data_IF_464313120242
#
_entry.id   IF_464313120242
#
_cell.length_a   1.000
_cell.length_b   1.000
_cell.length_c   1.000
_cell.angle_alpha   90.00
_cell.angle_beta   90.00
_cell.angle_gamma   90.00
#
_symmetry.space_group_name_H-M   'P 1'
#
loop_
_entity.id
_entity.type
_entity.pdbx_description
1 polymer ?
#
# COMPACT_ATOMS: atom_id res chain seq x y z
N UNK A 1 -3.61 -22.56 1.37
CA UNK A 1 -4.86 -21.53 1.14
C UNK A 1 -5.72 -20.82 2.20
N UNK A 2 -4.82 -18.72 2.58
CA UNK A 2 -5.46 -18.37 3.55
C UNK A 2 -6.79 -18.27 3.29
N UNK A 3 -7.65 -18.54 4.76
CA UNK A 3 -9.16 -18.84 4.15
C UNK A 3 -9.58 -17.07 4.62
N UNK A 4 -10.48 -16.47 4.03
CA UNK A 4 -10.68 -15.32 3.62
C UNK A 4 -11.79 -14.97 5.25
N UNK A 5 -11.15 -14.15 6.15
CA UNK A 5 -12.25 -13.62 7.50
C UNK A 5 -13.84 -13.71 7.23
N UNK A 6 -14.13 -13.46 6.19
CA UNK A 6 -15.95 -13.75 5.98
C UNK A 6 -15.86 -15.51 5.66
N UNK A 7 -15.18 -16.43 5.21
CA UNK A 7 -15.25 -17.82 5.60
C UNK A 7 -15.15 -18.27 6.84
N UNK A 8 -14.21 -17.67 7.27
CA UNK A 8 -13.81 -18.20 8.68
C UNK A 8 -14.55 -18.20 10.01
N UNK A 9 -15.62 -16.39 9.87
CA UNK A 9 -16.66 -16.01 10.66
C UNK A 9 -17.62 -17.13 10.71
N UNK A 10 -17.83 -17.33 9.00
CA UNK A 10 -19.19 -18.70 8.04
C UNK A 10 -18.82 -19.52 9.20
N UNK A 11 -17.93 -20.01 9.19
CA UNK A 11 -17.75 -21.29 9.56
C UNK A 11 -17.44 -21.16 11.15
N UNK A 12 -17.05 -20.84 11.93
CA UNK A 12 -17.11 -20.49 13.26
C UNK A 12 -18.67 -20.44 13.93
N UNK A 13 -19.24 -19.46 13.10
CA UNK A 13 -21.00 -19.04 13.74
C UNK A 13 -21.25 -20.32 13.37
N UNK A 14 -21.56 -20.67 11.96
CA UNK A 14 -22.32 -21.88 11.59
C UNK A 14 -21.63 -23.25 12.35
N UNK A 15 -20.83 -23.63 12.27
CA UNK A 15 -20.13 -24.88 13.46
C UNK A 15 -20.84 -24.30 14.88
N UNK A 16 -21.00 -23.23 15.75
CA UNK A 16 -21.42 -23.03 16.83
C UNK A 16 -22.71 -23.59 16.93
N UNK A 17 -23.52 -23.07 15.78
CA UNK A 17 -25.00 -22.90 15.69
C UNK A 17 -25.40 -24.64 15.12
N UNK A 18 -24.06 -25.50 14.76
CA UNK A 18 -24.72 -26.76 14.73
C UNK A 18 -24.68 -27.59 16.09
N UNK A 19 -23.13 -27.27 16.79
CA UNK A 19 -22.60 -27.52 17.98
C UNK A 19 -24.36 -27.23 18.98
N UNK A 20 -24.80 -26.31 18.95
CA UNK A 20 -25.67 -25.82 19.88
C UNK A 20 -26.47 -26.85 19.64
N UNK A 21 -27.35 -26.81 18.04
CA UNK A 21 -28.20 -27.80 17.88
C UNK A 21 -28.67 -29.48 17.89
N UNK A 22 -27.06 -30.07 17.73
CA UNK A 22 -26.86 -30.95 17.77
C UNK A 22 -26.77 -31.42 19.59
N UNK A 23 -26.61 -30.88 20.50
CA UNK A 23 -26.69 -30.63 22.19
C UNK A 23 -28.71 -30.38 22.37
N UNK A 24 -29.01 -29.37 21.98
CA UNK A 24 -30.47 -29.29 21.72
C UNK A 24 -31.19 -30.55 21.84
N UNK A 25 -30.55 -31.34 20.78
CA UNK A 25 -31.82 -32.72 20.08
C UNK A 25 -31.23 -33.50 20.88
N UNK A 26 -30.12 -33.92 21.61
CA UNK A 26 -29.42 -35.23 22.40
C UNK A 26 -29.92 -34.51 23.68
N UNK A 27 -30.04 -33.67 24.20
CA UNK A 27 -30.97 -33.15 25.34
C UNK A 27 -32.71 -33.66 25.09
N UNK A 28 -33.49 -33.11 24.27
CA UNK A 28 -34.35 -33.76 23.53
C UNK A 28 -35.08 -35.25 23.55
N UNK A 29 -33.74 -35.97 23.11
CA UNK A 29 -33.78 -37.43 22.94
C UNK A 29 -33.70 -37.88 24.30
N UNK A 30 -33.01 -37.37 24.95
CA UNK A 30 -33.22 -37.78 26.50
C UNK A 30 -34.03 -37.41 27.66
N UNK A 31 -34.82 -36.63 27.51
CA UNK A 31 -35.89 -35.92 27.77
C UNK A 31 -37.03 -37.12 27.04
N UNK A 32 -37.21 -36.99 26.20
CA UNK A 32 -38.35 -37.98 25.30
C UNK A 32 -38.27 -39.45 25.58
N UNK A 33 -36.86 -39.89 26.36
CA UNK A 33 -36.82 -41.23 26.47
C UNK A 33 -37.41 -41.30 28.56
N UNK A 34 -37.28 -40.30 29.32
CA UNK A 34 -37.83 -40.44 30.66
C UNK A 34 -39.01 -39.94 30.48
N UNK A 35 -39.51 -39.53 29.62
CA UNK A 35 -40.92 -39.42 29.71
C UNK A 35 -41.87 -40.52 29.03
N UNK A 36 -41.55 -41.25 28.06
CA UNK A 36 -41.68 -42.86 27.74
C UNK A 36 -41.43 -43.88 28.61
N UNK A 37 -40.54 -43.79 29.20
CA UNK A 37 -40.48 -44.39 30.90
C UNK A 37 -41.01 -44.35 31.85
N UNK A 38 -41.61 -42.77 31.87
CA UNK A 38 -42.37 -42.62 33.17
C UNK A 38 -44.08 -42.56 33.09
N UNK A 39 -44.29 -43.02 31.76
CA UNK A 39 -45.40 -42.75 31.31
C UNK A 39 -46.16 -44.41 31.48
N UNK A 40 -46.80 -44.10 32.59
CA UNK A 40 -47.68 -45.32 33.01
C UNK A 40 -48.34 -45.92 31.71
N UNK A 41 -48.51 -47.57 32.09
CA UNK A 41 -49.33 -48.04 30.48
C UNK A 41 -50.97 -47.79 30.70
N UNK A 42 -51.18 -46.91 31.44
CA UNK A 42 -52.82 -46.80 31.51
C UNK A 42 -53.48 -46.02 30.05
N UNK A 43 -52.15 -44.41 29.69
CA UNK A 43 -52.56 -43.71 28.63
C UNK A 43 -52.53 -44.15 26.97
N UNK A 44 -52.22 -45.55 26.81
CA UNK A 44 -52.39 -45.72 25.59
C UNK A 44 -53.70 -46.28 25.09
N UNK A 45 -54.47 -45.37 24.26
CA UNK A 45 -55.51 -45.66 23.54
C UNK A 45 -55.70 -46.43 22.86
N UNK A 46 -57.26 -46.87 22.32
CA UNK A 46 -58.16 -47.72 22.80
C UNK A 46 -58.38 -48.67 21.97
N UNK A 47 -57.66 -49.39 21.30
CA UNK A 47 -57.97 -51.12 20.58
C UNK A 47 -57.62 -52.19 20.99
N UNK A 48 -56.97 -51.91 22.29
CA UNK A 48 -57.08 -53.32 23.50
C UNK A 48 -58.10 -52.95 24.57
N UNK A 49 -58.70 -53.31 24.06
CA UNK A 49 -59.78 -53.66 25.33
C UNK A 49 -59.28 -54.87 26.49
N UNK A 50 -58.40 -53.70 27.67
CA UNK A 50 -58.44 -54.73 28.56
C UNK A 50 -59.22 -54.65 29.47
N UNK A 51 -59.74 -56.14 29.61
CA UNK A 51 -61.10 -56.53 30.11
C UNK A 51 -59.96 -57.03 31.54
N UNK A 52 -60.19 -56.73 32.47
CA UNK A 52 -60.25 -56.97 34.03
C UNK A 52 -61.38 -57.72 34.44
N UNK A 53 -60.99 -59.86 34.16
CA UNK A 53 -61.46 -60.54 34.39
C UNK A 53 -60.92 -60.66 36.17
N UNK A 54 -62.25 -60.63 36.91
CA UNK A 54 -62.29 -61.01 38.10
C UNK A 54 -61.85 -62.82 38.66
N UNK A 55 -61.09 -63.29 38.63
CA UNK A 55 -61.15 -64.78 38.97
C UNK A 55 -61.03 -65.09 40.44
N UNK A 56 -62.34 -65.65 41.37
CA UNK A 56 -62.15 -66.25 42.42
C UNK A 56 -61.25 -67.41 42.87
N UNK A 57 -59.81 -66.88 42.73
CA UNK A 57 -59.01 -68.21 43.22
C UNK A 57 -58.90 -68.39 44.76
N UNK A 58 -58.50 -69.44 45.22
CA UNK A 58 -58.60 -70.33 46.86
C UNK A 58 -57.63 -68.79 47.82
N UNK A 59 -56.74 -68.26 46.82
CA UNK A 59 -55.76 -66.91 47.28
C UNK A 59 -56.67 -65.75 47.62
N UNK A 60 -57.63 -65.23 46.88
CA UNK A 60 -58.67 -64.09 46.82
C UNK A 60 -58.21 -63.76 45.48
N UNK A 61 -58.98 -62.46 45.00
CA UNK A 61 -59.09 -61.58 43.66
C UNK A 61 -57.73 -61.48 43.13
N UNK A 62 -56.90 -62.32 42.11
CA UNK A 62 -56.29 -62.30 41.52
C UNK A 62 -56.83 -61.52 40.28
N UNK A 63 -55.43 -59.89 40.03
CA UNK A 63 -55.61 -58.97 38.55
C UNK A 63 -55.07 -60.09 37.54
N UNK A 64 -55.87 -60.67 36.57
CA UNK A 64 -55.36 -60.81 35.59
C UNK A 64 -55.20 -60.03 34.18
N UNK A 65 -53.97 -59.74 33.92
CA UNK A 65 -54.04 -58.86 32.72
C UNK A 65 -54.30 -59.53 31.27
N UNK A 66 -55.42 -58.98 30.77
CA UNK A 66 -55.85 -59.81 29.31
C UNK A 66 -55.98 -58.77 28.01
N UNK A 67 -55.47 -59.45 27.21
CA UNK A 67 -55.07 -58.08 26.16
C UNK A 67 -55.69 -59.15 24.85
N UNK A 68 -56.70 -58.03 23.95
CA UNK A 68 -57.47 -58.49 23.06
C UNK A 68 -56.14 -58.22 21.64
N UNK A 69 -55.91 -59.03 20.87
CA UNK A 69 -55.60 -58.75 19.60
C UNK A 69 -56.18 -58.38 18.70
N UNK A 70 -55.52 -57.67 17.48
CA UNK A 70 -56.52 -57.04 16.78
C UNK A 70 -56.78 -58.38 15.58
N UNK A 71 -56.00 -59.17 15.92
CA UNK A 71 -57.09 -60.63 14.99
C UNK A 71 -57.88 -61.57 15.89
N UNK A 72 -58.59 -60.80 17.23
CA UNK A 72 -59.35 -62.02 18.06
C UNK A 72 -58.89 -62.64 18.81
N UNK A 73 -57.53 -62.82 18.82
CA UNK A 73 -56.89 -63.31 19.91
C UNK A 73 -56.93 -63.11 21.58
N UNK A 74 -57.33 -64.16 22.40
CA UNK A 74 -57.06 -63.61 23.78
C UNK A 74 -56.02 -63.97 24.15
N UNK A 75 -54.87 -62.99 24.56
CA UNK A 75 -53.59 -62.89 25.16
C UNK A 75 -53.78 -63.10 26.80
N UNK A 76 -53.38 -63.66 27.63
CA UNK A 76 -53.34 -63.81 29.13
C UNK A 76 -52.09 -63.98 29.96
N UNK A 77 -52.02 -63.27 30.94
CA UNK A 77 -50.60 -63.62 32.30
C UNK A 77 -49.42 -63.26 31.30
N UNK A 78 -48.55 -64.16 30.94
CA UNK A 78 -47.14 -63.89 30.64
C UNK A 78 -47.02 -63.54 28.87
N UNK A 79 -48.26 -63.95 28.02
CA UNK A 79 -47.86 -63.63 27.00
C UNK A 79 -48.22 -62.19 26.65
N UNK A 80 -49.74 -61.86 27.69
CA UNK A 80 -49.74 -60.42 27.23
C UNK A 80 -49.15 -59.39 27.68
N UNK A 81 -47.97 -59.63 28.91
CA UNK A 81 -46.75 -58.96 28.88
C UNK A 81 -45.69 -58.94 28.01
N UNK A 82 -45.51 -60.08 27.76
CA UNK A 82 -44.90 -59.83 26.38
C UNK A 82 -44.97 -58.98 25.12
N UNK A 83 -46.13 -58.70 24.67
CA UNK A 83 -47.11 -58.42 23.53
C UNK A 83 -46.82 -57.38 24.26
N UNK A 84 -47.24 -56.75 24.74
CA UNK A 84 -47.22 -55.30 25.79
C UNK A 84 -45.81 -54.62 25.68
N UNK A 85 -44.65 -55.64 25.67
CA UNK A 85 -43.56 -55.11 26.00
C UNK A 85 -43.11 -54.90 24.17
N UNK A 86 -43.19 -55.68 23.45
CA UNK A 86 -42.80 -55.93 22.03
C UNK A 86 -43.44 -54.44 21.23
N UNK A 87 -44.97 -54.23 21.50
CA UNK A 87 -45.62 -52.90 21.11
C UNK A 87 -45.10 -51.95 21.56
N UNK A 88 -44.30 -51.48 22.76
CA UNK A 88 -44.26 -50.11 23.59
C UNK A 88 -42.47 -50.35 22.98
N UNK A 89 -41.71 -51.39 22.80
CA UNK A 89 -40.89 -51.35 22.24
C UNK A 89 -40.69 -51.13 20.91
N UNK A 90 -41.44 -51.39 19.85
CA UNK A 90 -41.39 -51.09 18.36
C UNK A 90 -42.39 -49.74 18.52
N UNK A 91 -43.08 -48.91 19.07
CA UNK A 91 -43.52 -47.60 19.32
C UNK A 91 -42.34 -46.77 19.94
N UNK A 92 -41.21 -47.08 20.77
CA UNK A 92 -40.42 -46.66 21.47
C UNK A 92 -39.47 -46.21 19.88
N UNK A 93 -39.11 -47.62 19.15
CA UNK A 93 -38.09 -47.52 18.27
C UNK A 93 -38.98 -46.33 16.89
N UNK A 94 -40.05 -46.81 16.82
CA UNK A 94 -40.61 -45.82 15.39
C UNK A 94 -40.73 -44.46 15.80
N UNK A 95 -41.01 -43.60 17.40
CA UNK A 95 -41.14 -42.64 17.86
C UNK A 95 -39.04 -42.12 17.65
N UNK A 96 -38.73 -42.67 18.18
CA UNK A 96 -37.20 -42.56 18.38
C UNK A 96 -36.27 -42.11 16.84
N UNK A 97 -36.57 -42.90 15.90
CA UNK A 97 -36.22 -42.94 14.81
C UNK A 97 -36.81 -41.55 13.96
N UNK A 98 -38.16 -41.38 14.36
CA UNK A 98 -38.94 -40.01 13.31
C UNK A 98 -38.18 -39.26 13.93
N UNK A 99 -38.41 -38.79 15.52
CA UNK A 99 -37.96 -37.53 16.20
C UNK A 99 -36.37 -37.11 15.28
N UNK A 100 -35.62 -38.23 15.52
CA UNK A 100 -33.81 -38.38 14.90
C UNK A 100 -34.17 -37.70 13.17
N UNK A 101 -34.63 -38.38 13.12
CA UNK A 101 -34.73 -38.14 11.23
C UNK A 101 -35.75 -36.76 10.93
N UNK A 102 -36.45 -36.77 11.63
CA UNK A 102 -37.08 -35.37 11.33
C UNK A 102 -36.47 -34.00 12.29
N UNK A 103 -35.71 -34.18 13.39
CA UNK A 103 -34.42 -33.69 14.29
C UNK A 103 -33.28 -33.31 12.89
N UNK A 104 -32.37 -34.17 12.66
CA UNK A 104 -31.65 -33.82 11.38
C UNK A 104 -32.00 -33.09 10.56
N UNK A 105 -33.04 -33.29 9.96
CA UNK A 105 -33.93 -32.53 8.80
C UNK A 105 -33.78 -30.97 9.12
N UNK A 106 -34.46 -30.69 10.24
CA UNK A 106 -34.71 -29.47 10.96
C UNK A 106 -33.38 -29.23 10.93
N UNK A 107 -32.09 -29.68 11.84
CA UNK A 107 -30.80 -28.86 11.88
C UNK A 107 -30.60 -28.45 10.76
N UNK A 108 -30.43 -29.42 9.51
CA UNK A 108 -30.01 -29.26 8.57
C UNK A 108 -30.04 -27.74 8.13
N UNK A 109 -31.40 -27.65 8.08
CA UNK A 109 -32.36 -26.27 7.42
C UNK A 109 -32.03 -25.20 8.66
N UNK A 110 -31.56 -25.21 9.57
CA UNK A 110 -31.16 -23.86 10.58
C UNK A 110 -30.05 -23.90 10.39
N UNK A 111 -28.93 -24.42 9.94
CA UNK A 111 -27.62 -24.37 9.84
C UNK A 111 -27.58 -23.95 8.46
N UNK A 112 -28.29 -24.50 7.70
CA UNK A 112 -27.93 -23.65 6.05
C UNK A 112 -28.79 -22.37 6.32
N UNK A 113 -29.85 -21.93 6.96
CA UNK A 113 -30.33 -20.77 6.86
C UNK A 113 -29.31 -19.35 7.78
N UNK A 114 -28.75 -20.43 9.10
CA UNK A 114 -27.77 -19.73 9.31
C UNK A 114 -26.62 -19.40 8.79
N UNK A 115 -26.16 -20.40 8.18
CA UNK A 115 -24.55 -20.18 7.41
C UNK A 115 -24.84 -19.11 6.04
N UNK A 116 -26.35 -18.79 5.59
CA UNK A 116 -26.36 -17.96 4.29
C UNK A 116 -26.44 -16.85 4.92
N UNK A 117 -27.49 -16.89 6.11
CA UNK A 117 -27.29 -15.42 6.70
C UNK A 117 -26.53 -14.76 7.08
N UNK A 118 -25.57 -15.57 7.67
CA UNK A 118 -23.87 -15.39 8.27
C UNK A 118 -23.43 -14.74 6.84
N UNK A 119 -22.77 -15.45 5.85
CA UNK A 119 -22.87 -15.07 4.54
C UNK A 119 -23.06 -13.82 3.95
N UNK A 120 -24.12 -13.28 3.94
CA UNK A 120 -24.84 -12.33 3.88
C UNK A 120 -24.28 -10.78 4.81
N UNK A 121 -24.61 -11.32 5.80
CA UNK A 121 -24.18 -9.87 6.79
C UNK A 121 -22.52 -9.62 6.89
N UNK A 122 -21.82 -10.42 6.72
CA UNK A 122 -20.44 -10.23 6.66
C UNK A 122 -20.50 -9.89 5.75
N UNK A 123 -20.58 -10.34 4.49
CA UNK A 123 -20.49 -9.21 3.21
C UNK A 123 -20.46 -8.10 3.08
N UNK A 124 -21.58 -7.50 3.95
CA UNK A 124 -21.99 -6.45 3.56
C UNK A 124 -21.25 -5.76 5.15
N UNK A 125 -21.16 -6.52 6.13
CA UNK A 125 -20.69 -5.09 7.27
C UNK A 125 -19.13 -5.00 6.78
N UNK A 126 -18.46 -6.17 6.12
CA UNK A 126 -16.86 -6.18 5.81
C UNK A 126 -16.73 -5.29 4.69
N UNK A 127 -17.65 -5.00 3.69
CA UNK A 127 -17.61 -4.60 2.69
C UNK A 127 -16.79 -3.08 2.62
N UNK A 128 -17.11 -2.02 3.51
CA UNK A 128 -16.51 -0.90 3.92
C UNK A 128 -15.01 -0.65 4.08
N UNK A 129 -14.63 -1.72 4.70
CA UNK A 129 -13.55 -2.07 5.62
C UNK A 129 -12.38 -2.55 4.58
N UNK A 130 -12.87 -2.86 3.68
CA UNK A 130 -11.68 -3.35 2.27
C UNK A 130 -11.85 -2.17 1.48
N UNK A 131 -12.63 -1.29 1.44
CA UNK A 131 -12.23 0.02 0.52
C UNK A 131 -11.57 0.49 1.52
N UNK A 132 -11.87 0.98 2.64
CA UNK A 132 -10.52 1.67 3.68
C UNK A 132 -9.26 1.01 3.45
N UNK A 133 -9.11 -0.49 3.62
CA UNK A 133 -8.00 -0.48 3.75
C UNK A 133 -7.25 -0.45 1.94
N UNK A 134 -8.36 -0.58 1.14
CA UNK A 134 -7.76 -0.48 -0.50
C UNK A 134 -7.13 0.73 -0.98
N UNK A 135 -8.19 2.04 -0.18
CA UNK A 135 -7.96 3.08 -0.69
C UNK A 135 -6.25 3.44 0.25
N UNK A 136 -6.09 3.07 1.47
CA UNK A 136 -4.96 3.16 2.66
C UNK A 136 -3.42 2.38 1.38
N UNK A 137 -4.10 1.42 0.93
CA UNK A 137 -2.37 0.83 0.21
C UNK A 137 -2.38 1.74 -1.20
N UNK A 138 -3.34 2.36 -1.78
CA UNK A 138 -3.30 2.88 -3.15
C UNK A 138 -2.73 4.38 -2.74
N UNK A 139 -2.91 5.08 -1.31
CA UNK A 139 -2.16 5.86 -0.91
C UNK A 139 -0.65 5.98 -0.41
N UNK A 140 -0.87 4.25 0.06
CA UNK A 140 0.69 3.97 0.52
C UNK A 140 1.67 3.51 -0.56
N UNK A 141 1.15 2.86 -1.88
CA UNK A 141 1.59 2.53 -3.05
C UNK A 141 2.05 3.56 -3.91
N UNK A 142 0.86 4.87 -4.01
CA UNK A 142 1.75 5.98 -4.72
C UNK A 142 2.96 6.74 -4.47
N UNK A 143 3.76 6.57 -5.28
CA UNK A 143 5.39 6.81 -4.84
C UNK A 143 5.02 8.93 -5.20
N UNK A 144 5.23 9.49 -4.09
CA UNK A 144 5.32 10.37 -3.36
C UNK A 144 4.65 11.76 -4.09
N UNK A 145 3.52 11.77 -4.66
CA UNK A 145 2.54 12.06 -5.36
C UNK A 145 1.24 12.30 -4.52
N UNK A 146 0.74 13.52 -4.62
CA UNK A 146 -0.33 14.08 -4.75
C UNK A 146 -1.94 13.56 -4.95
N UNK A 147 -1.73 12.73 -6.22
CA UNK A 147 -3.34 12.15 -6.77
C UNK A 147 -3.92 11.33 -5.78
N UNK A 148 -2.96 10.39 -4.81
CA UNK A 148 -3.40 9.44 -3.88
C UNK A 148 -3.88 10.34 -2.54
N UNK A 149 -3.71 11.68 -2.42
CA UNK A 149 -3.89 12.32 -1.26
C UNK A 149 -5.31 12.94 -1.31
N UNK A 150 -5.97 13.17 -2.61
CA UNK A 150 -7.10 13.48 -3.14
C UNK A 150 -8.11 12.81 -3.25
N UNK A 151 -7.87 11.26 -3.28
CA UNK A 151 -8.96 10.29 -2.66
C UNK A 151 -9.36 10.17 -1.58
N UNK A 152 -10.38 10.47 -1.37
CA UNK A 152 -11.48 10.22 0.11
C UNK A 152 -12.17 8.87 0.15
N UNK A 153 -12.28 7.90 1.33
CA UNK A 153 -13.08 6.65 1.07
C UNK A 153 -14.56 7.43 1.23
N UNK A 154 -15.06 8.61 1.44
CA UNK A 154 -16.38 9.09 1.75
C UNK A 154 -17.29 7.66 1.84
N UNK A 155 -17.17 7.47 2.99
CA UNK A 155 -18.20 6.59 3.01
C UNK A 155 -19.88 7.08 3.71
N UNK A 156 -20.52 6.39 2.45
CA UNK A 156 -22.02 7.07 2.97
C UNK A 156 -22.65 5.86 3.76
N UNK A 157 -23.19 5.99 4.71
CA UNK A 157 -23.92 4.87 5.80
C UNK A 157 -24.49 5.26 6.71
N UNK A 158 -25.03 4.18 7.72
CA UNK A 158 -25.16 4.70 9.27
C UNK A 158 -24.05 4.87 9.68
N UNK A 159 -24.30 6.04 11.03
CA UNK A 159 -23.22 6.22 11.96
C UNK A 159 -22.73 5.53 12.72
N UNK A 160 -22.26 4.52 12.39
CA UNK A 160 -21.38 3.18 13.06
C UNK A 160 -19.62 3.83 13.35
N UNK A 161 -18.95 2.53 13.85
CA UNK A 161 -17.99 2.43 14.33
C UNK A 161 -16.80 2.34 12.71
N UNK A 162 -17.38 1.92 12.03
CA UNK A 162 -16.96 1.46 10.68
C UNK A 162 -17.21 3.62 9.87
N UNK A 163 -17.72 3.77 9.88
CA UNK A 163 -17.82 4.73 9.05
C UNK A 163 -16.94 6.64 10.49
N UNK A 164 -17.32 6.10 11.47
CA UNK A 164 -15.80 6.70 12.36
C UNK A 164 -14.60 6.62 11.81
N UNK A 165 -14.44 5.77 11.90
CA UNK A 165 -12.84 5.08 11.19
C UNK A 165 -12.66 5.89 9.70
N UNK A 166 -13.62 5.58 9.26
CA UNK A 166 -12.90 6.08 7.69
C UNK A 166 -13.02 7.83 7.67
N UNK A 167 -14.01 8.66 8.56
CA UNK A 167 -14.19 9.71 8.61
C UNK A 167 -12.69 10.24 9.30
N UNK A 168 -12.15 9.83 10.35
CA UNK A 168 -11.56 9.76 11.60
C UNK A 168 -10.01 9.40 9.80
N UNK A 169 -10.18 8.76 9.16
CA UNK A 169 -8.88 8.05 7.95
C UNK A 169 -9.02 9.55 6.98
N UNK A 170 -10.01 10.28 6.53
CA UNK A 170 -9.71 11.36 5.28
C UNK A 170 -9.58 12.56 6.41
N UNK A 171 -9.77 12.68 7.68
CA UNK A 171 -9.41 13.83 8.13
C UNK A 171 -7.79 13.83 8.61
N UNK A 172 -7.71 12.73 8.19
CA UNK A 172 -6.07 12.34 8.49
C UNK A 172 -5.43 13.21 7.18
N UNK A 173 -5.81 12.25 6.13
CA UNK A 173 -5.14 12.47 4.62
C UNK A 173 -5.44 14.19 4.40
N UNK A 174 -6.41 14.25 4.51
CA UNK A 174 -6.61 15.75 4.60
C UNK A 174 -5.60 16.79 5.34
N UNK A 175 -5.25 16.75 6.41
CA UNK A 175 -4.30 16.91 7.26
C UNK A 175 -2.96 16.89 6.92
N UNK A 176 -2.78 15.83 6.03
CA UNK A 176 -1.36 15.74 5.61
C UNK A 176 -1.13 16.32 4.39
N UNK A 177 -2.55 16.37 3.24
CA UNK A 177 -2.54 17.20 1.90
C UNK A 177 -2.66 18.90 2.35
N UNK A 178 -2.94 19.39 3.17
CA UNK A 178 -2.97 20.61 3.94
C UNK A 178 -1.14 21.07 4.24
N UNK A 179 -0.57 19.87 5.29
CA UNK A 179 0.64 20.16 5.23
C UNK A 179 1.56 20.37 4.15
N UNK A 180 1.41 19.32 3.06
CA UNK A 180 2.55 19.29 1.87
C UNK A 180 1.86 20.85 1.26
N UNK A 181 0.68 20.91 1.13
CA UNK A 181 0.84 22.23 0.61
C UNK A 181 1.37 23.46 1.67
N UNK A 182 1.08 23.52 2.82
CA UNK A 182 1.67 24.28 3.54
C UNK A 182 3.22 24.63 3.35
N UNK A 183 4.33 23.32 3.48
CA UNK A 183 5.93 22.98 3.05
C UNK A 183 5.79 23.50 1.55
N UNK A 184 5.01 23.37 0.31
CA UNK A 184 4.97 24.04 -0.94
C UNK A 184 5.24 25.63 -0.70
N UNK A 185 3.96 26.25 -0.10
CA UNK A 185 3.80 27.58 -0.19
C UNK A 185 5.09 28.20 0.80
N UNK A 186 5.63 27.35 1.70
CA UNK A 186 6.93 28.08 2.38
C UNK A 186 8.02 28.17 1.49
N UNK A 187 7.93 26.65 0.85
CA UNK A 187 9.46 26.55 -0.04
C UNK A 187 9.04 27.99 -1.35
N UNK A 188 8.25 27.57 -1.90
CA UNK A 188 8.51 28.82 -2.72
C UNK A 188 8.42 30.15 -2.01
N UNK A 189 7.91 30.50 -1.00
CA UNK A 189 7.84 31.77 -1.04
C UNK A 189 9.48 31.83 -0.18
N UNK A 190 9.74 31.45 0.66
CA UNK A 190 11.36 31.21 0.93
C UNK A 190 12.20 31.23 -0.12
N UNK A 191 12.00 30.75 -1.59
CA UNK A 191 12.80 31.15 -2.44
C UNK A 191 12.83 32.41 -3.11
N UNK A 192 11.68 33.13 -3.16
CA UNK A 192 11.57 34.62 -3.54
C UNK A 192 12.20 35.50 -2.48
N UNK A 193 12.16 35.32 -1.36
CA UNK A 193 12.19 36.06 -0.27
C UNK A 193 14.48 35.73 0.04
N UNK A 194 14.59 34.60 -0.64
CA UNK A 194 16.08 34.49 -0.19
C UNK A 194 16.63 34.65 -1.33
N UNK A 195 15.80 35.03 -2.77
CA UNK A 195 17.10 35.18 -3.60
C UNK A 195 16.77 37.41 -3.94
N UNK A 196 15.91 37.86 -3.15
CA UNK A 196 16.11 39.43 -3.16
C UNK A 196 17.21 40.37 -2.45
N UNK A 197 17.43 39.32 -1.21
CA UNK A 197 19.11 40.33 -1.14
C UNK A 197 20.15 39.67 -1.52
N UNK A 198 20.01 38.37 -2.18
CA UNK A 198 21.22 37.79 -2.71
C UNK A 198 21.41 38.60 -3.61
N UNK A 199 20.71 38.75 -4.57
CA UNK A 199 20.25 39.65 -6.16
C UNK A 199 21.19 40.93 -5.47
N UNK A 200 20.51 41.81 -4.91
CA UNK A 200 20.84 43.13 -4.34
C UNK A 200 22.23 43.24 -3.87
N UNK A 201 22.93 42.17 -3.01
CA UNK A 201 24.12 42.09 -2.20
C UNK A 201 24.97 42.02 -3.40
N UNK A 202 25.19 40.69 -4.63
CA UNK A 202 25.51 40.83 -5.47
C UNK A 202 25.89 42.12 -6.51
N UNK A 203 24.36 42.89 -6.97
CA UNK A 203 25.16 44.20 -7.69
C UNK A 203 25.47 45.29 -6.70
N UNK A 204 25.50 45.21 -5.14
CA UNK A 204 26.41 45.95 -4.26
C UNK A 204 27.86 45.95 -4.66
N UNK A 205 28.03 44.84 -4.82
CA UNK A 205 29.42 44.30 -4.77
C UNK A 205 29.93 44.81 -5.68
N UNK A 206 29.61 44.44 -7.09
CA UNK A 206 29.69 44.49 -8.65
C UNK A 206 29.97 46.54 -8.76
N UNK A 207 28.90 46.92 -8.03
CA UNK A 207 28.87 48.40 -7.98
C UNK A 207 30.22 48.80 -7.21
N UNK A 208 30.48 48.28 -6.52
CA UNK A 208 31.58 48.60 -5.56
C UNK A 208 33.21 48.74 -6.32
N UNK A 209 32.98 47.04 -6.76
CA UNK A 209 34.06 46.68 -7.84
C UNK A 209 34.71 47.28 -8.93
N UNK A 210 33.18 48.12 -9.71
CA UNK A 210 33.58 49.33 -11.14
C UNK A 210 33.58 50.06 -10.51
N UNK A 211 33.50 51.10 -9.19
CA UNK A 211 34.32 52.32 -9.11
C UNK A 211 35.40 52.49 -9.85
N UNK A 212 36.04 53.73 -10.42
CA UNK A 212 37.29 54.07 -11.06
C UNK A 212 38.03 54.26 -9.75
N UNK A 213 37.97 54.47 -8.41
CA UNK A 213 38.41 54.97 -7.68
C UNK A 213 38.64 53.18 -6.28
N UNK A 214 38.42 52.06 -7.19
CA UNK A 214 38.29 50.86 -6.46
C UNK A 214 39.60 50.59 -6.52
N UNK A 215 40.25 49.95 -5.03
CA UNK A 215 41.84 49.67 -4.53
C UNK A 215 41.72 48.06 -4.95
N UNK A 216 42.50 47.78 -5.19
CA UNK A 216 43.30 46.19 -5.71
C UNK A 216 42.67 45.08 -4.32
N UNK A 217 42.82 46.06 -3.29
CA UNK A 217 41.72 45.28 -2.24
C UNK A 217 40.34 44.88 -2.36
N UNK A 218 39.54 46.16 -2.67
CA UNK A 218 38.67 45.88 -3.01
C UNK A 218 37.94 45.04 -3.54
N UNK A 219 38.57 45.08 -5.07
CA UNK A 219 38.38 44.20 -6.10
C UNK A 219 38.69 42.75 -5.73
N UNK A 220 39.94 42.44 -4.84
CA UNK A 220 40.11 41.21 -4.04
C UNK A 220 38.79 40.38 -3.60
N UNK A 221 38.42 41.93 -2.54
CA UNK A 221 37.54 41.69 -1.42
C UNK A 221 36.21 41.08 -2.37
N UNK A 222 35.65 41.67 -3.23
CA UNK A 222 34.43 41.93 -4.02
C UNK A 222 35.19 40.26 -4.99
N UNK A 223 35.63 40.29 -5.34
CA UNK A 223 35.42 39.09 -6.14
C UNK A 223 35.16 37.54 -5.20
N UNK A 224 35.91 37.60 -4.03
CA UNK A 224 35.61 36.85 -3.40
C UNK A 224 34.12 36.42 -2.84
N UNK A 225 33.16 38.10 -2.15
CA UNK A 225 32.23 38.17 -1.92
C UNK A 225 30.98 37.92 -2.90
N UNK A 226 31.04 37.88 -4.23
CA UNK A 226 30.54 37.41 -5.39
C UNK A 226 30.70 35.48 -5.80
N UNK A 227 31.69 34.96 -5.44
CA UNK A 227 31.93 33.87 -4.88
C UNK A 227 31.02 32.91 -4.09
N UNK A 228 31.22 33.53 -3.04
CA UNK A 228 30.21 33.26 -1.59
C UNK A 228 28.90 33.30 -1.81
N UNK A 229 28.30 34.69 -2.60
CA UNK A 229 27.05 34.87 -3.24
C UNK A 229 26.27 34.00 -4.37
N UNK A 230 27.46 33.61 -5.27
CA UNK A 230 26.87 32.28 -6.36
C UNK A 230 26.81 31.23 -5.61
N UNK A 231 27.79 31.03 -4.34
CA UNK A 231 27.59 29.80 -3.43
C UNK A 231 26.13 29.47 -3.17
N UNK A 232 25.83 30.75 -2.40
CA UNK A 232 24.38 30.75 -1.48
C UNK A 232 23.48 30.57 -2.58
N UNK A 233 23.55 31.28 -3.71
CA UNK A 233 22.38 31.62 -4.74
C UNK A 233 21.89 29.82 -4.98
N UNK A 234 23.16 29.32 -5.26
CA UNK A 234 23.47 27.45 -5.70
C UNK A 234 22.66 26.66 -5.03
N UNK A 235 22.87 27.09 -3.44
CA UNK A 235 22.47 26.00 -2.69
C UNK A 235 21.20 25.98 -2.05
N UNK A 236 20.52 27.92 -2.24
CA UNK A 236 19.07 28.40 -2.00
C UNK A 236 18.41 27.19 -3.46
N UNK A 237 18.55 27.81 -4.39
CA UNK A 237 18.26 27.07 -5.68
C UNK A 237 18.15 25.72 -5.58
N UNK A 238 19.28 24.78 -5.72
CA UNK A 238 19.32 23.31 -5.01
C UNK A 238 18.32 22.92 -4.05
N UNK A 239 18.03 23.46 -2.87
CA UNK A 239 17.53 23.26 -1.63
C UNK A 239 15.82 23.46 -2.32
N UNK A 240 15.85 24.69 -2.66
CA UNK A 240 14.25 24.54 -3.22
C UNK A 240 13.80 23.96 -4.54
N UNK A 241 14.78 23.36 -5.33
CA UNK A 241 14.37 22.48 -5.90
C UNK A 241 14.27 20.83 -6.26
N UNK A 242 14.96 20.52 -4.60
CA UNK A 242 14.60 19.58 -3.98
C UNK A 242 13.36 18.93 -3.69
N UNK A 243 13.15 20.07 -2.92
CA UNK A 243 11.91 20.05 -2.07
C UNK A 243 10.44 20.57 -3.26
N UNK A 244 10.92 21.31 -4.28
CA UNK A 244 10.03 21.17 -5.79
C UNK A 244 9.49 19.64 -6.37
N UNK A 245 10.43 19.24 -6.36
CA UNK A 245 11.01 17.95 -7.35
C UNK A 245 10.77 16.61 -6.62
N UNK A 246 10.57 16.65 -4.93
CA UNK A 246 9.75 15.66 -4.20
C UNK A 246 8.43 15.12 -4.75
N UNK A 247 7.58 16.16 -5.89
CA UNK A 247 6.23 15.52 -6.43
C UNK A 247 6.18 15.61 -7.60
N UNK A 248 4.98 15.19 -8.44
CA UNK A 248 5.04 14.69 -9.52
C UNK A 248 4.91 16.31 -10.66
N UNK A 249 5.37 16.51 -11.65
CA UNK A 249 5.11 17.92 -12.50
C UNK A 249 3.79 17.65 -12.94
N UNK A 250 2.97 19.11 -12.52
CA UNK A 250 1.58 19.67 -13.04
C UNK A 250 1.38 19.56 -14.61
N UNK A 251 2.52 19.92 -14.86
CA UNK A 251 2.44 20.20 -16.48
C UNK A 251 3.36 18.68 -17.59
N UNK A 252 2.86 18.45 -17.68
CA UNK A 252 3.91 17.15 -18.95
C UNK A 252 3.62 17.71 -20.58
N UNK A 253 4.27 18.51 -21.36
CA UNK A 253 4.88 18.77 -22.19
C UNK A 253 5.39 17.67 -23.31
N UNK A 254 5.15 17.32 -24.21
CA UNK A 254 6.51 17.05 -24.67
C UNK A 254 7.43 17.65 -25.45
N UNK A 255 8.74 16.49 -24.92
CA UNK A 255 9.89 17.04 -24.68
C UNK A 255 10.82 16.43 -25.65
N UNK A 256 12.04 17.02 -26.09
CA UNK A 256 13.36 16.07 -26.91
C UNK A 256 14.29 16.34 -26.08
N UNK A 257 14.95 15.36 -25.68
CA UNK A 257 16.40 15.27 -24.86
C UNK A 257 17.11 15.63 -25.98
N UNK A 258 17.35 15.17 -26.76
CA UNK A 258 17.94 15.61 -27.66
C UNK A 258 18.64 17.50 -27.82
N UNK A 259 17.46 18.00 -28.10
CA UNK A 259 17.25 19.31 -28.20
C UNK A 259 17.89 20.43 -26.83
N UNK A 260 17.26 19.10 -25.98
CA UNK A 260 17.97 19.82 -24.13
C UNK A 260 19.77 19.63 -24.26
N UNK A 261 20.26 18.89 -24.60
CA UNK A 261 21.37 18.60 -24.73
C UNK A 261 22.22 19.30 -25.67
N UNK A 262 21.73 19.16 -26.63
CA UNK A 262 22.28 20.52 -27.48
C UNK A 262 22.53 21.70 -26.79
N UNK A 263 21.33 22.47 -26.54
CA UNK A 263 20.80 23.81 -25.98
C UNK A 263 21.99 23.80 -24.50
N UNK A 264 22.28 23.09 -24.18
CA UNK A 264 23.26 22.76 -22.70
C UNK A 264 24.75 22.79 -23.05
N UNK A 265 24.67 22.08 -24.18
CA UNK A 265 26.08 22.06 -24.58
C UNK A 265 26.72 23.35 -25.01
N UNK A 266 26.03 23.97 -25.67
CA UNK A 266 26.38 25.10 -25.96
C UNK A 266 26.57 26.60 -24.74
N UNK A 267 25.50 26.08 -24.15
CA UNK A 267 25.46 27.16 -23.03
C UNK A 267 26.81 26.93 -21.89
N UNK A 268 26.93 25.85 -21.67
CA UNK A 268 28.46 24.97 -21.23
C UNK A 268 29.70 25.46 -21.62
N UNK A 269 29.36 25.53 -23.09
CA UNK A 269 30.70 25.56 -23.77
C UNK A 269 31.92 26.37 -23.19
N UNK A 270 31.49 27.95 -22.95
CA UNK A 270 32.19 28.92 -22.29
C UNK A 270 33.24 28.29 -21.00
N UNK A 271 32.43 27.70 -20.20
CA UNK A 271 33.03 26.93 -18.81
C UNK A 271 34.43 26.24 -19.45
N UNK A 272 33.91 25.22 -20.32
CA UNK A 272 34.69 24.11 -20.78
C UNK A 272 35.76 24.44 -21.28
N UNK A 273 35.76 25.44 -22.21
CA UNK A 273 36.90 25.59 -22.89
C UNK A 273 37.88 26.70 -21.67
N UNK A 274 37.40 27.40 -20.82
CA UNK A 274 37.90 27.97 -19.81
C UNK A 274 38.95 26.95 -19.01
N UNK A 275 38.25 25.74 -18.37
CA UNK A 275 39.06 24.83 -17.75
C UNK A 275 39.91 23.88 -18.49
N UNK A 276 39.98 23.81 -19.92
CA UNK A 276 40.83 22.69 -20.96
C UNK A 276 39.59 21.80 -21.39
N UNK A 277 38.60 21.87 -20.96
CA UNK A 277 38.25 20.31 -21.25
C UNK A 277 37.42 20.34 -23.07
N UNK A 278 37.46 19.10 -23.24
CA UNK A 278 36.64 18.86 -24.57
C UNK A 278 35.28 18.17 -23.91
N UNK A 279 34.24 19.34 -24.62
CA UNK A 279 32.76 18.65 -25.04
C UNK A 279 32.41 17.72 -26.08
N UNK A 280 32.09 16.72 -26.01
CA UNK A 280 32.14 15.87 -27.44
C UNK A 280 29.84 15.49 -26.86
N UNK A 281 29.40 15.83 -28.20
CA UNK A 281 28.18 15.23 -28.56
C UNK A 281 27.65 14.55 -29.22
N UNK A 282 26.80 13.57 -28.93
CA UNK A 282 26.45 12.48 -29.70
C UNK A 282 25.05 12.64 -29.25
N UNK A 283 24.43 13.35 -29.66
CA UNK A 283 22.73 13.07 -29.73
C UNK A 283 21.61 12.54 -30.99
N UNK A 284 20.92 11.34 -30.53
CA UNK A 284 19.96 10.93 -31.24
C UNK A 284 18.21 11.09 -30.73
N UNK A 285 17.41 11.33 -31.60
CA UNK A 285 16.19 11.68 -30.57
C UNK A 285 15.86 10.98 -29.79
N UNK A 286 15.47 11.31 -28.90
CA UNK A 286 15.31 10.57 -27.44
C UNK A 286 13.93 11.78 -26.49
N UNK A 287 12.60 11.09 -27.41
CA UNK A 287 10.97 12.34 -26.44
C UNK A 287 10.85 11.80 -25.83
N UNK A 288 10.53 12.35 -24.77
CA UNK A 288 9.89 12.35 -23.69
C UNK A 288 8.94 12.86 -22.99
N UNK A 289 7.92 13.14 -21.77
CA UNK A 289 7.26 14.31 -21.53
C UNK A 289 7.49 14.47 -20.02
N UNK A 290 7.36 15.83 -20.21
CA UNK A 290 8.02 16.58 -18.49
C UNK A 290 8.02 17.96 -18.57
N UNK A 291 8.47 18.42 -17.51
CA UNK A 291 8.45 19.83 -17.35
C UNK A 291 9.94 20.05 -18.16
N UNK A 292 10.44 20.52 -19.36
CA UNK A 292 11.39 21.33 -20.18
C UNK A 292 12.35 21.90 -19.42
N UNK A 293 11.88 22.90 -17.82
CA UNK A 293 12.61 23.58 -17.32
C UNK A 293 13.31 22.56 -16.59
N UNK A 294 12.79 21.84 -15.80
CA UNK A 294 13.40 20.54 -14.43
C UNK A 294 14.09 20.05 -15.39
N UNK A 295 13.61 19.12 -16.59
CA UNK A 295 14.70 18.48 -17.85
C UNK A 295 15.74 18.97 -18.13
N UNK A 296 15.87 20.55 -18.31
CA UNK A 296 17.24 21.45 -18.61
C UNK A 296 18.06 20.97 -17.66
N UNK A 297 17.80 21.83 -16.59
CA UNK A 297 18.51 22.09 -15.27
C UNK A 297 18.77 20.53 -14.91
N UNK A 298 18.33 19.44 -15.02
CA UNK A 298 19.03 17.96 -15.15
C UNK A 298 19.74 18.00 -15.77
N UNK A 299 19.78 18.10 -17.05
CA UNK A 299 20.97 17.80 -18.18
C UNK A 299 22.20 19.11 -17.97
N UNK A 300 22.02 19.74 -17.54
CA UNK A 300 23.01 21.02 -16.78
C UNK A 300 23.71 20.36 -15.80
N UNK A 301 23.01 20.27 -14.73
CA UNK A 301 23.97 19.99 -13.53
C UNK A 301 24.53 18.68 -13.79
N UNK A 302 24.14 17.62 -14.83
CA UNK A 302 25.00 16.59 -15.39
C UNK A 302 26.25 17.32 -15.87
N UNK A 303 26.43 18.08 -16.65
CA UNK A 303 27.17 18.23 -18.30
C UNK A 303 28.15 18.92 -17.15
N UNK A 304 27.69 20.36 -16.22
CA UNK A 304 28.34 21.01 -15.25
C UNK A 304 29.83 20.25 -14.28
N UNK A 305 28.71 18.81 -13.89
CA UNK A 305 29.44 18.08 -12.72
C UNK A 305 30.46 17.48 -13.98
N UNK A 306 30.40 17.05 -15.11
CA UNK A 306 31.15 16.14 -15.74
C UNK A 306 32.11 17.36 -16.20
N UNK A 307 32.30 18.88 -16.08
CA UNK A 307 33.22 19.82 -16.18
C UNK A 307 34.26 19.87 -15.40
N UNK A 308 33.24 20.11 -13.70
CA UNK A 308 34.00 20.32 -12.96
C UNK A 308 34.63 19.53 -11.63
N UNK A 309 34.10 18.10 -12.00
CA UNK A 309 35.18 17.07 -11.88
C UNK A 309 36.02 16.27 -12.23
N UNK A 310 36.33 16.91 -13.97
CA UNK A 310 37.20 16.45 -14.52
C UNK A 310 38.53 16.25 -14.18
N UNK A 311 39.85 16.10 -14.86
CA UNK A 311 40.95 16.01 -14.75
C UNK A 311 42.11 17.31 -15.16
N UNK A 312 40.95 18.27 -15.44
CA UNK A 312 41.23 19.83 -15.93
C UNK A 312 41.85 19.97 -17.44
N UNK A 313 42.96 20.71 -17.88
CA UNK A 313 43.56 20.52 -19.18
C UNK A 313 43.59 19.38 -20.07
N UNK A 314 42.98 19.32 -21.13
CA UNK A 314 42.87 17.95 -21.94
C UNK A 314 42.03 16.73 -21.32
N UNK A 315 40.95 17.05 -20.14
CA UNK A 315 40.37 16.26 -19.68
C UNK A 315 38.91 15.61 -20.79
N UNK A 316 37.78 15.16 -20.88
CA UNK A 316 36.63 14.73 -21.93
C UNK A 316 35.30 14.99 -21.12
N UNK A 317 34.24 15.35 -21.81
CA UNK A 317 33.14 15.14 -21.36
C UNK A 317 32.51 14.58 -22.65
N UNK A 318 31.75 13.28 -22.27
CA UNK A 318 30.64 12.62 -23.51
C UNK A 318 29.39 13.35 -22.88
N UNK A 319 28.43 13.60 -23.55
CA UNK A 319 26.94 13.69 -24.07
C UNK A 319 26.40 12.64 -24.62
N UNK A 320 25.56 11.75 -24.41
CA UNK A 320 24.59 10.91 -25.53
C UNK A 320 23.27 11.18 -24.84
N UNK A 321 22.12 11.12 -25.80
CA UNK A 321 21.13 11.21 -25.71
C UNK A 321 20.39 9.94 -26.72
N UNK A 322 19.70 9.32 -26.34
CA UNK A 322 19.02 8.09 -27.52
C UNK A 322 17.80 7.33 -26.71
N UNK A 323 17.14 6.48 -27.28
CA UNK A 323 16.54 5.60 -27.21
C UNK A 323 16.27 4.66 -27.04
N UNK A 324 16.32 3.57 -25.97
CA UNK A 324 16.45 2.24 -25.83
C UNK A 324 15.53 1.64 -24.56
N UNK A 325 15.00 0.29 -25.36
CA UNK A 325 14.47 -0.51 -24.01
C UNK A 325 12.82 0.48 -23.75
N UNK A 326 12.56 1.54 -24.63
CA UNK A 326 11.40 2.41 -24.51
C UNK A 326 11.45 3.69 -23.01
N UNK A 327 12.44 3.78 -22.98
CA UNK A 327 13.54 4.96 -22.29
C UNK A 327 13.98 5.82 -23.51
N UNK A 328 14.14 7.35 -22.86
CA UNK A 328 14.36 7.97 -23.30
C UNK A 328 15.98 8.43 -22.32
N UNK A 329 16.97 7.95 -22.64
CA UNK A 329 18.24 8.14 -22.06
C UNK A 329 18.96 9.53 -22.38
N UNK A 330 19.94 9.51 -21.48
CA UNK A 330 20.95 11.03 -21.54
C UNK A 330 21.85 9.71 -20.37
N UNK A 331 22.82 10.33 -21.41
CA UNK A 331 24.39 9.56 -20.77
C UNK A 331 25.05 10.50 -20.65
N UNK A 332 26.25 11.11 -19.22
CA UNK A 332 27.20 11.83 -19.34
C UNK A 332 28.28 11.09 -19.01
N UNK A 333 29.48 10.91 -19.18
CA UNK A 333 30.28 10.38 -18.84
C UNK A 333 31.79 11.34 -19.35
N UNK A 334 32.23 11.49 -18.01
CA UNK A 334 33.35 12.60 -17.64
C UNK A 334 34.77 11.70 -17.44
N UNK A 335 36.25 12.04 -17.91
CA UNK A 335 37.23 11.79 -17.16
C UNK A 335 37.43 12.29 -15.82
N UNK A 336 38.40 11.76 -14.92
CA UNK A 336 38.43 12.40 -13.83
C UNK A 336 39.17 11.33 -12.75
N UNK A 337 38.74 12.05 -11.67
CA UNK A 337 39.79 11.09 -10.49
C UNK A 337 38.76 9.95 -10.62
N UNK A 338 39.59 8.32 -10.25
CA UNK A 338 38.91 7.39 -9.93
C UNK A 338 38.24 7.57 -8.62
N UNK A 339 36.62 7.07 -9.10
CA UNK A 339 35.61 6.92 -7.96
C UNK A 339 35.43 5.29 -7.40
N UNK A 340 35.64 5.08 -6.46
CA UNK A 340 35.20 3.52 -5.87
C UNK A 340 33.70 3.40 -5.69
N UNK A 341 33.50 2.28 -6.50
CA UNK A 341 32.15 1.96 -6.96
C UNK A 341 30.96 1.76 -5.46
N UNK A 342 31.69 1.63 -4.49
CA UNK A 342 31.02 1.94 -3.07
C UNK A 342 30.57 3.23 -2.32
N UNK A 343 31.04 4.15 -3.38
CA UNK A 343 31.07 5.66 -2.40
C UNK A 343 29.83 6.18 -3.62
N UNK A 344 29.37 5.43 -4.92
CA UNK A 344 28.82 6.25 -5.74
C UNK A 344 27.25 5.83 -5.29
N UNK A 345 26.36 5.50 -4.54
CA UNK A 345 25.17 5.53 -3.72
C UNK A 345 25.54 6.97 -3.18
N UNK A 346 26.27 7.34 -2.31
CA UNK A 346 26.61 8.16 -1.49
C UNK A 346 26.30 9.48 -2.30
N UNK A 347 26.46 9.34 -3.82
CA UNK A 347 27.20 10.90 -4.34
C UNK A 347 25.83 11.57 -5.02
N UNK A 348 24.23 10.77 -4.55
CA UNK A 348 23.39 10.73 -4.98
C UNK A 348 22.47 11.66 -3.46
N UNK A 349 23.45 11.65 -2.20
CA UNK A 349 22.96 11.98 -0.74
C UNK A 349 22.88 13.52 -1.50
N UNK A 350 22.30 14.45 -0.49
CA UNK A 350 22.77 15.89 -0.62
C UNK A 350 23.51 16.35 0.28
N UNK A 351 24.37 17.32 -0.12
CA UNK A 351 25.32 17.73 0.50
C UNK A 351 26.80 16.53 0.24
N UNK A 352 26.67 15.70 0.14
CA UNK A 352 27.96 14.57 0.08
C UNK A 352 28.93 14.88 -1.08
N UNK A 353 29.80 14.91 -0.64
CA UNK A 353 31.54 14.79 -1.99
C UNK A 353 32.37 13.88 -1.51
N UNK A 354 33.10 13.43 -2.58
CA UNK A 354 34.17 12.75 -2.67
C UNK A 354 35.05 13.15 -1.50
N UNK A 355 36.08 12.45 -0.65
CA UNK A 355 36.95 12.68 0.13
C UNK A 355 37.66 13.83 -0.24
N UNK A 356 37.97 13.16 -1.80
CA UNK A 356 39.36 14.02 -2.46
C UNK A 356 39.14 15.20 -2.91
N UNK A 357 37.95 15.71 -3.12
CA UNK A 357 37.76 17.17 -3.65
C UNK A 357 37.04 17.84 -2.02
N UNK A 358 37.25 17.51 -1.09
CA UNK A 358 37.43 18.54 -0.18
C UNK A 358 38.72 19.03 0.54
N UNK A 359 39.75 18.83 -0.32
CA UNK A 359 40.58 19.73 0.07
C UNK A 359 41.50 20.63 -1.35
N UNK A 360 40.97 19.83 -2.66
CA UNK A 360 41.45 20.60 -3.78
C UNK A 360 40.69 21.59 -4.16
N UNK A 361 39.21 21.77 -4.51
CA UNK A 361 38.10 22.77 -4.93
C UNK A 361 36.97 23.61 -4.02
N UNK A 362 37.32 24.38 -3.36
CA UNK A 362 35.61 25.23 -2.76
C UNK A 362 34.98 25.12 -3.89
N UNK A 363 35.09 24.70 -5.08
CA UNK A 363 33.63 24.81 -6.01
C UNK A 363 32.52 23.63 -6.00
N UNK A 364 31.54 24.12 -5.32
CA UNK A 364 30.48 22.98 -5.85
C UNK A 364 29.77 22.66 -4.45
N UNK A 365 28.52 22.54 -3.85
CA UNK A 365 27.93 22.38 -3.19
C UNK A 365 27.34 20.75 -2.54
N UNK A 366 27.55 20.06 -3.32
CA UNK A 366 27.31 19.00 -3.50
C UNK A 366 25.58 18.27 -3.57
N UNK A 367 25.00 19.31 -4.67
CA UNK A 367 23.30 19.07 -4.91
C UNK A 367 23.29 18.51 -6.36
N UNK A 368 24.23 18.88 -7.31
CA UNK A 368 23.92 18.31 -8.37
C UNK A 368 23.51 16.99 -8.69
N UNK A 369 24.02 15.96 -8.22
CA UNK A 369 23.20 14.53 -8.65
C UNK A 369 22.46 14.12 -7.77
N UNK A 370 22.14 14.66 -6.60
CA UNK A 370 20.74 14.86 -5.81
C UNK A 370 19.51 15.57 -6.59
N UNK A 371 19.60 16.28 -7.52
CA UNK A 371 18.69 16.95 -8.01
C UNK A 371 18.75 16.31 -9.21
N UNK A 372 19.57 16.01 -9.87
CA UNK A 372 19.30 14.62 -10.94
C UNK A 372 18.52 13.92 -10.96
N UNK A 373 18.66 12.88 -9.92
CA UNK A 373 17.81 11.88 -9.18
C UNK A 373 16.42 12.18 -8.53
N UNK A 374 16.56 13.50 -8.14
CA UNK A 374 15.09 14.05 -8.01
C UNK A 374 14.39 14.17 -8.75
N UNK A 375 14.64 15.42 -10.00
CA UNK A 375 13.69 15.37 -11.27
C UNK A 375 13.87 14.32 -11.98
N UNK A 376 14.60 13.25 -12.12
CA UNK A 376 14.58 11.70 -13.02
C UNK A 376 13.16 11.29 -12.34
N UNK A 377 13.16 11.19 -10.88
CA UNK A 377 12.05 10.35 -10.60
C UNK A 377 10.62 10.91 -10.62
N UNK A 378 10.78 12.41 -10.20
CA UNK A 378 9.21 13.29 -10.65
C UNK A 378 9.30 12.93 -12.00
N UNK A 379 9.82 12.60 -12.85
CA UNK A 379 9.14 12.27 -14.42
C UNK A 379 9.48 10.79 -14.55
N UNK A 380 8.92 10.06 -13.10
CA UNK A 380 8.83 8.15 -13.86
C UNK A 380 9.87 8.06 -13.65
N UNK A 381 11.13 8.35 -14.05
CA UNK A 381 12.63 7.99 -14.22
C UNK A 381 13.61 7.19 -13.29
N UNK A 382 15.05 7.12 -13.28
CA UNK A 382 16.05 6.95 -12.95
C UNK A 382 16.90 7.30 -13.46
N UNK A 383 17.60 7.38 -12.03
CA UNK A 383 19.35 8.22 -12.38
C UNK A 383 20.01 7.27 -11.92
N UNK A 384 21.30 6.58 -12.66
CA UNK A 384 22.53 5.76 -11.77
C UNK A 384 23.63 6.25 -12.58
N UNK A 385 24.72 5.53 -11.71
CA UNK A 385 25.93 6.14 -11.93
C UNK A 385 26.84 5.00 -11.74
N UNK A 386 28.04 5.06 -12.68
CA UNK A 386 28.87 3.82 -12.49
C UNK A 386 30.61 4.44 -12.58
N UNK A 387 31.74 4.22 -12.30
CA UNK A 387 32.59 4.13 -12.63
C UNK A 387 33.08 3.89 -13.72
N UNK A 388 33.82 5.17 -14.24
CA UNK A 388 34.53 5.06 -15.50
C UNK A 388 35.81 3.99 -15.90
N UNK A 389 36.27 3.12 -16.58
CA UNK A 389 37.46 2.87 -16.66
C UNK A 389 38.57 3.81 -17.01
N UNK A 390 39.36 3.56 -16.16
CA UNK A 390 40.42 4.87 -16.32
C UNK A 390 40.13 6.33 -15.93
N UNK A 391 39.41 6.21 -14.65
CA UNK A 391 38.96 7.49 -13.84
C UNK A 391 37.84 8.25 -14.34
N UNK A 392 36.74 8.83 -13.64
CA UNK A 392 35.69 9.76 -13.93
C UNK A 392 34.53 8.72 -13.53
N UNK A 393 33.29 9.57 -14.36
CA UNK A 393 32.02 8.74 -13.68
C UNK A 393 31.47 8.92 -14.96
N UNK A 394 30.45 7.87 -15.33
CA UNK A 394 29.38 7.29 -16.49
C UNK A 394 27.92 7.61 -15.36
N UNK A 395 27.40 8.87 -16.09
CA UNK A 395 25.78 8.79 -15.01
C UNK A 395 24.74 8.82 -16.29
N UNK A 396 23.78 7.93 -15.99
CA UNK A 396 22.88 7.19 -16.81
C UNK A 396 21.15 8.19 -16.17
N UNK A 397 20.75 8.79 -16.69
CA UNK A 397 19.35 9.20 -16.35
C UNK A 397 18.73 8.72 -17.78
N UNK A 398 17.27 7.97 -17.18
CA UNK A 398 16.67 6.79 -17.66
C UNK A 398 15.06 7.51 -17.59
N UNK A 399 14.40 8.24 -18.69
CA UNK A 399 12.95 8.77 -18.63
C UNK A 399 11.62 7.65 -19.57
N UNK A 400 11.03 7.66 -19.16
CA UNK A 400 9.61 6.98 -19.74
C UNK A 400 9.57 7.72 -20.96
N UNK A 401 10.28 6.89 -22.77
CA UNK A 401 9.56 7.26 -23.62
C UNK A 401 8.47 7.54 -23.95
N UNK A 402 8.39 8.27 -25.11
CA UNK A 402 7.28 9.02 -25.64
C UNK A 402 6.87 7.61 -27.07
#
# INVERSE_FOLDING_TARGET
MRLTLRTRLTLIYGGLFLVAGVLLLAVTYVLLGEQIDSASPTTLEPETVHLERRGNGPDGPTRQLVVLTRDGDMLTGAAAERWMDEQTAALREAASTSLLAQGAVALGVVAAVAAGFGWLVTGRVLAPLRRVTDTARRIAAAPGSNPGLAERIDLRGPDDEVKELADTFDTMVERLDQSFHGQRRFVANASHELRTPLTLGRSLVEVAMHRRSASADVKTLGTRLLEINSRHEQLISGLLMLAKSDHEVDARFPVDLADLVGHVVEQTSPEATTEGITVHETTDDAPTTGDALLLERMVHNLVENGIRHNTGPGGTVRVTSRVRDDRAEVIVENTGSPVPAEEIPALFEPFRRHATDRLVTAKGVGLGLSIVRSVATAHGGTATARPRPGGGLVVTVSLPAK
#
